data_IF_090666765640
#
_entry.id   IF_090666765640
#
_cell.length_a   1.000
_cell.length_b   1.000
_cell.length_c   1.000
_cell.angle_alpha   90.00
_cell.angle_beta   90.00
_cell.angle_gamma   90.00
#
_symmetry.space_group_name_H-M   'P 1'
#
loop_
_entity.id
_entity.type
_entity.pdbx_description
1 polymer ?
#
# COMPACT_ATOMS: atom_id res chain seq x y z
N UNK A 1 -24.46 -21.80 -2.62
CA UNK A 1 -23.56 -22.75 -2.15
C UNK A 1 -22.37 -22.70 -1.47
N UNK A 2 -22.81 -23.76 -0.02
CA UNK A 2 -21.99 -23.48 1.15
C UNK A 2 -20.68 -25.07 0.67
N UNK A 3 -19.76 -23.98 1.21
CA UNK A 3 -18.25 -24.93 1.36
C UNK A 3 -17.95 -24.49 2.89
N UNK A 4 -18.24 -24.99 3.82
CA UNK A 4 -17.23 -25.25 5.40
C UNK A 4 -16.26 -26.15 4.71
N UNK A 5 -15.09 -25.67 5.25
CA UNK A 5 -14.12 -26.94 6.15
C UNK A 5 -13.57 -27.22 7.80
N UNK A 6 -13.87 -27.94 8.15
CA UNK A 6 -13.15 -28.49 9.51
C UNK A 6 -11.99 -27.64 10.26
N UNK A 7 -12.11 -27.33 11.66
CA UNK A 7 -11.97 -28.19 12.64
C UNK A 7 -10.48 -28.95 12.89
N UNK A 8 -9.61 -28.29 13.53
CA UNK A 8 -8.80 -28.78 14.11
C UNK A 8 -8.36 -28.16 15.67
N UNK A 9 -8.20 -29.56 16.59
CA UNK A 9 -7.87 -28.71 17.88
C UNK A 9 -6.62 -28.77 18.11
N UNK A 10 -5.77 -27.94 19.14
CA UNK A 10 -5.17 -28.66 20.09
C UNK A 10 -5.41 -27.99 21.71
N UNK A 11 -5.63 -28.54 22.68
CA UNK A 11 -5.21 -29.47 23.36
C UNK A 11 -3.41 -28.73 24.26
N UNK A 12 -4.04 -28.12 25.35
CA UNK A 12 -3.17 -28.37 26.93
C UNK A 12 -2.21 -27.92 27.09
N UNK A 13 -1.71 -26.75 27.73
CA UNK A 13 -0.55 -26.99 28.94
C UNK A 13 -0.45 -25.73 29.60
N UNK A 14 -1.26 -25.61 30.90
CA UNK A 14 -0.43 -24.71 31.68
C UNK A 14 0.31 -25.88 32.76
N UNK A 15 1.36 -25.63 33.55
CA UNK A 15 0.93 -25.15 35.17
C UNK A 15 2.31 -23.60 35.09
N UNK A 16 1.60 -22.98 36.25
CA UNK A 16 2.29 -22.12 37.20
C UNK A 16 4.50 -22.50 37.28
N UNK A 17 4.81 -21.15 37.99
CA UNK A 17 5.42 -20.70 39.03
C UNK A 17 6.34 -19.62 39.08
N UNK A 18 5.64 -18.88 40.61
CA UNK A 18 6.26 -17.71 40.70
C UNK A 18 6.67 -18.02 42.34
N UNK A 19 7.59 -17.77 42.90
CA UNK A 19 8.50 -16.79 43.99
C UNK A 19 9.28 -15.81 43.97
N UNK A 20 8.99 -14.75 44.96
CA UNK A 20 10.46 -13.73 45.39
C UNK A 20 11.83 -14.46 45.57
N UNK A 21 12.27 -13.48 45.77
CA UNK A 21 12.77 -12.50 46.70
C UNK A 21 14.44 -11.73 46.20
N UNK A 22 14.74 -10.60 46.80
CA UNK A 22 15.76 -10.13 47.10
C UNK A 22 16.58 -9.03 46.19
N UNK A 23 16.31 -8.05 47.30
CA UNK A 23 17.37 -6.72 46.83
C UNK A 23 19.01 -6.84 46.76
N UNK A 24 19.01 -6.20 45.36
CA UNK A 24 20.24 -5.02 46.15
C UNK A 24 20.89 -4.50 45.40
N UNK A 25 20.99 -3.03 45.69
CA UNK A 25 21.33 -1.65 45.24
C UNK A 25 22.91 -1.72 44.06
N UNK A 26 23.40 -1.03 43.24
CA UNK A 26 23.91 -0.70 42.30
C UNK A 26 23.62 -0.28 41.23
N UNK A 27 24.66 1.71 41.30
CA UNK A 27 24.18 2.23 39.72
C UNK A 27 25.28 2.56 38.54
N UNK A 28 24.95 1.79 37.33
CA UNK A 28 25.19 2.21 36.10
C UNK A 28 24.67 1.59 35.08
N UNK A 29 25.18 2.45 34.02
CA UNK A 29 24.94 2.18 32.77
C UNK A 29 23.22 2.24 32.16
N UNK A 30 23.39 3.71 31.41
CA UNK A 30 22.38 3.85 30.33
C UNK A 30 22.86 2.57 29.62
N UNK A 31 22.02 1.89 28.73
CA UNK A 31 22.15 0.95 27.81
C UNK A 31 22.57 1.71 26.40
N UNK A 32 23.77 1.82 25.66
CA UNK A 32 23.66 2.10 24.15
C UNK A 32 22.35 2.05 23.71
N UNK A 33 21.72 2.97 23.30
CA UNK A 33 20.45 2.53 22.32
C UNK A 33 20.86 1.94 21.14
N UNK A 34 20.75 0.77 20.51
CA UNK A 34 21.15 0.33 19.69
C UNK A 34 20.37 0.92 18.70
N UNK A 35 20.74 2.06 17.78
CA UNK A 35 20.19 2.46 16.47
C UNK A 35 20.54 1.27 15.80
N UNK A 36 19.10 0.60 15.41
CA UNK A 36 19.27 -0.47 14.14
C UNK A 36 18.54 0.84 13.48
N UNK A 37 19.34 1.89 13.11
CA UNK A 37 19.79 2.37 11.52
C UNK A 37 19.87 0.76 10.75
N UNK A 38 18.96 0.31 9.98
CA UNK A 38 19.08 -0.70 9.28
C UNK A 38 19.72 0.17 7.95
N UNK A 39 20.88 0.00 7.80
CA UNK A 39 21.96 0.99 6.21
C UNK A 39 21.12 0.32 5.23
N UNK A 40 20.37 0.98 4.68
CA UNK A 40 20.23 1.13 3.65
C UNK A 40 21.35 1.24 2.76
N UNK A 41 21.98 0.82 1.94
CA UNK A 41 23.44 1.02 1.60
C UNK A 41 23.56 1.69 0.58
N UNK A 42 24.54 3.06 0.74
CA UNK A 42 24.66 4.20 0.29
C UNK A 42 25.12 3.83 -0.90
N UNK A 43 24.05 4.04 -1.73
CA UNK A 43 24.25 3.23 -3.02
C UNK A 43 22.95 2.45 -3.78
N UNK A 44 22.22 2.58 -3.05
CA UNK A 44 20.60 1.39 -3.95
C UNK A 44 19.61 3.12 -3.95
N UNK A 45 18.85 3.25 -5.08
CA UNK A 45 17.97 3.79 -5.10
C UNK A 45 17.08 3.95 -3.83
N UNK A 46 16.52 5.31 -3.45
CA UNK A 46 15.58 4.63 -2.44
C UNK A 46 14.23 4.45 -3.05
N UNK A 47 14.46 2.76 -2.66
CA UNK A 47 13.09 2.10 -3.02
C UNK A 47 11.93 2.42 -2.48
N UNK A 48 11.03 2.72 -2.87
CA UNK A 48 9.24 2.84 -1.68
C UNK A 48 8.61 1.83 -1.39
N UNK A 49 9.15 1.63 -0.48
CA UNK A 49 8.15 0.37 0.64
C UNK A 49 6.84 0.51 0.96
N UNK A 50 6.06 -0.14 0.28
CA UNK A 50 4.58 -0.25 0.87
C UNK A 50 4.13 -1.16 1.48
N UNK A 51 3.82 -1.31 2.53
CA UNK A 51 2.82 -2.30 3.50
C UNK A 51 1.77 -2.45 2.96
N UNK A 52 1.75 -3.90 2.95
CA UNK A 52 0.26 -4.52 2.72
C UNK A 52 0.19 -5.66 3.78
N UNK A 53 -1.05 -5.53 4.02
CA UNK A 53 -1.72 -6.63 5.45
C UNK A 53 -3.32 -7.01 4.82
N UNK A 54 -3.24 -8.47 5.36
CA UNK A 54 -4.06 -8.76 5.35
C UNK A 54 -4.67 -9.85 6.45
N UNK A 55 -5.69 -9.76 7.11
CA UNK A 55 -6.11 -10.28 8.36
C UNK A 55 -7.75 -10.25 7.81
N UNK A 56 -8.23 -12.09 7.83
CA UNK A 56 -9.50 -12.13 7.46
C UNK A 56 -10.50 -11.73 8.59
N UNK A 57 -11.28 -11.54 7.80
CA UNK A 57 -12.50 -10.84 8.19
C UNK A 57 -12.63 -9.46 8.81
N UNK A 58 -11.39 -8.69 8.75
CA UNK A 58 -11.24 -7.43 9.79
C UNK A 58 -10.34 -6.36 8.33
N UNK A 59 -9.42 -6.65 8.27
CA UNK A 59 -8.51 -6.08 7.31
C UNK A 59 -8.01 -6.47 5.91
N UNK A 60 -8.15 -5.97 4.36
CA UNK A 60 -7.62 -6.46 3.61
C UNK A 60 -7.09 -5.32 2.57
N UNK A 61 -5.59 -5.18 2.81
CA UNK A 61 -4.92 -4.24 2.49
C UNK A 61 -4.11 -5.07 1.09
N UNK A 62 -4.44 -4.42 -0.17
CA UNK A 62 -3.44 -5.22 -1.43
C UNK A 62 -3.48 -4.41 -2.11
N UNK A 63 -2.49 -4.88 -3.60
CA UNK A 63 -2.27 -3.70 -4.74
C UNK A 63 -3.20 -4.22 -5.45
N UNK A 64 -3.93 -3.02 -6.02
CA UNK A 64 -5.01 -3.40 -7.41
C UNK A 64 -4.28 -3.76 -8.38
N UNK A 65 -3.09 -2.74 -8.57
CA UNK A 65 -2.08 -2.98 -9.71
C UNK A 65 -0.59 -2.49 -9.50
N UNK A 66 0.55 -2.34 -10.33
CA UNK A 66 1.55 -2.05 -9.59
C UNK A 66 2.57 -3.24 -9.42
N UNK A 67 3.59 -3.34 -10.23
CA UNK A 67 4.61 -4.59 -10.60
C UNK A 67 5.44 -4.34 -9.13
N UNK A 68 5.94 -5.04 -8.37
CA UNK A 68 6.57 -4.66 -7.18
C UNK A 68 7.85 -5.05 -7.59
N UNK A 69 9.34 -4.57 -7.43
CA UNK A 69 10.62 -4.18 -7.62
C UNK A 69 11.12 -6.06 -7.10
N UNK A 70 10.59 -5.85 -5.60
CA UNK A 70 10.84 -6.64 -4.28
C UNK A 70 9.71 -6.99 -3.97
N UNK A 71 9.35 -8.22 -3.18
CA UNK A 71 8.52 -8.26 -1.95
C UNK A 71 8.86 -9.09 -1.03
N UNK A 72 9.05 -8.37 -0.02
CA UNK A 72 9.18 -8.96 1.24
C UNK A 72 8.17 -9.30 2.49
N UNK A 73 8.14 -10.61 3.00
CA UNK A 73 7.15 -11.09 3.82
C UNK A 73 7.30 -10.72 5.20
N UNK A 74 7.04 -9.68 5.88
CA UNK A 74 7.47 -9.40 7.36
C UNK A 74 6.99 -10.69 8.40
N UNK A 75 5.50 -10.65 8.22
CA UNK A 75 5.18 -11.33 8.96
C UNK A 75 3.70 -12.45 8.29
N UNK A 76 2.83 -13.47 8.55
CA UNK A 76 2.29 -14.41 8.73
C UNK A 76 0.95 -13.67 7.88
N UNK A 77 0.70 -12.42 8.04
CA UNK A 77 -0.54 -11.61 7.54
C UNK A 77 0.11 -10.01 7.15
N UNK A 78 1.46 -9.71 7.39
CA UNK A 78 1.87 -8.68 6.93
C UNK A 78 3.02 -9.02 5.19
N UNK A 79 3.10 -8.31 4.66
CA UNK A 79 4.18 -8.19 3.15
C UNK A 79 4.15 -6.79 3.25
N UNK A 80 5.25 -6.48 2.46
CA UNK A 80 6.19 -5.22 2.32
C UNK A 80 6.71 -5.52 0.68
N UNK A 81 5.96 -4.71 -0.09
CA UNK A 81 6.05 -4.63 -1.95
C UNK A 81 6.99 -3.20 -1.76
N UNK A 82 8.32 -2.94 -2.13
CA UNK A 82 9.00 -2.16 -2.72
C UNK A 82 9.40 -1.78 -4.18
N UNK A 83 9.16 -0.83 -4.56
CA UNK A 83 9.64 -0.14 -6.03
C UNK A 83 10.19 1.02 -6.19
N UNK A 84 10.13 0.76 -7.20
CA UNK A 84 11.63 1.99 -8.26
C UNK A 84 11.01 3.24 -8.41
N UNK A 85 11.95 3.75 -7.78
CA UNK A 85 11.39 5.62 -7.76
C UNK A 85 10.48 5.60 -9.52
N UNK A 86 9.80 6.56 -9.20
CA UNK A 86 8.39 6.80 -10.41
C UNK A 86 7.65 5.68 -10.75
N UNK A 87 7.73 4.84 -10.16
CA UNK A 87 6.55 3.66 -10.41
C UNK A 87 5.47 4.11 -9.61
N UNK A 88 4.19 3.95 -10.68
CA UNK A 88 3.00 3.95 -10.06
C UNK A 88 2.43 2.71 -9.75
N UNK A 89 1.70 2.82 -8.61
CA UNK A 89 1.04 1.44 -8.12
C UNK A 89 -0.45 2.08 -7.38
N UNK A 90 -1.49 0.93 -7.23
CA UNK A 90 -2.62 1.36 -6.65
C UNK A 90 -2.79 0.61 -5.54
N UNK A 91 -3.01 0.99 -4.29
CA UNK A 91 -3.58 0.51 -3.39
C UNK A 91 -4.87 0.48 -2.65
N UNK A 92 -5.63 -0.68 -2.28
CA UNK A 92 -7.14 -1.09 -1.86
C UNK A 92 -6.74 -1.06 -0.67
N UNK A 93 -7.56 -0.59 0.62
CA UNK A 93 -7.84 -0.93 1.94
C UNK A 93 -9.23 -1.61 1.87
N UNK A 94 -9.97 -2.02 2.49
CA UNK A 94 -10.86 -3.07 2.49
C UNK A 94 -10.88 -2.81 4.33
N UNK A 95 -11.60 -2.48 4.94
CA UNK A 95 -11.42 -2.84 6.46
C UNK A 95 -13.18 -3.15 6.82
N UNK A 96 -13.41 -3.78 7.71
CA UNK A 96 -14.72 -4.52 8.48
C UNK A 96 -14.75 -4.98 9.76
N UNK A 97 -15.36 -4.33 10.41
CA UNK A 97 -15.61 -4.59 11.67
C UNK A 97 -16.61 -5.55 12.12
N UNK A 98 -17.17 -6.05 13.59
CA UNK A 98 -18.26 -6.98 14.02
C UNK A 98 -19.78 -6.50 13.44
N UNK A 99 -19.10 -5.28 13.63
CA UNK A 99 -20.83 -4.66 12.76
C UNK A 99 -20.83 -4.18 11.54
N UNK A 100 -20.18 -4.56 10.28
CA UNK A 100 -20.15 -4.23 9.24
C UNK A 100 -19.08 -3.91 8.28
N UNK A 101 -18.83 -3.63 6.98
CA UNK A 101 -17.83 -2.89 6.05
C UNK A 101 -17.66 -1.23 6.87
N UNK A 102 -16.20 -1.23 7.43
CA UNK A 102 -15.98 0.26 8.23
C UNK A 102 -15.48 0.90 6.97
N UNK A 103 -14.74 0.36 6.20
CA UNK A 103 -13.87 1.83 4.91
C UNK A 103 -13.79 1.19 4.03
N UNK A 104 -14.15 1.40 2.55
CA UNK A 104 -13.94 1.07 1.58
C UNK A 104 -12.56 2.29 1.06
N UNK A 105 -11.39 2.25 1.03
CA UNK A 105 -10.33 3.09 0.34
C UNK A 105 -9.83 2.57 -0.83
N UNK A 106 -9.44 3.35 -1.97
CA UNK A 106 -8.89 3.34 -3.11
C UNK A 106 -7.49 4.22 -3.44
N UNK A 107 -6.55 3.95 -3.16
CA UNK A 107 -5.48 5.12 -3.11
C UNK A 107 -4.41 4.81 -4.73
N UNK A 108 -4.16 5.39 -5.52
CA UNK A 108 -3.14 5.26 -6.67
C UNK A 108 -1.95 6.46 -5.88
N UNK A 109 -0.96 5.63 -6.25
CA UNK A 109 0.49 6.48 -5.38
C UNK A 109 1.64 6.62 -6.34
N UNK A 110 2.23 7.16 -6.65
CA UNK A 110 3.59 7.32 -7.20
C UNK A 110 4.37 7.15 -6.29
N UNK A 111 5.32 6.05 -6.85
CA UNK A 111 7.13 6.01 -6.10
C UNK A 111 7.95 7.22 -5.58
N UNK A 112 8.25 7.61 -4.73
CA UNK A 112 9.13 9.02 -5.24
C UNK A 112 10.37 9.23 -5.64
N UNK A 113 10.60 9.81 -6.36
CA UNK A 113 11.84 10.49 -7.07
C UNK A 113 12.45 11.39 -6.35
N UNK A 114 13.83 11.50 -5.79
CA UNK A 114 14.44 12.34 -5.64
C UNK A 114 14.11 13.30 -5.74
N UNK A 115 14.03 14.74 -5.17
CA UNK A 115 13.43 15.84 -5.87
C UNK A 115 11.94 16.02 -5.65
N UNK A 116 11.18 15.12 -5.97
CA UNK A 116 9.68 15.45 -6.14
C UNK A 116 8.74 15.99 -4.66
N UNK A 117 7.73 16.30 -4.81
CA UNK A 117 6.73 16.10 -3.67
C UNK A 117 6.65 15.48 -2.43
N UNK A 118 7.11 14.81 -1.44
CA UNK A 118 7.08 13.59 -0.84
C UNK A 118 5.82 13.71 0.03
N UNK A 119 4.84 12.79 -0.02
CA UNK A 119 3.70 12.83 1.19
C UNK A 119 3.98 11.31 1.96
N UNK A 120 3.75 12.17 3.39
CA UNK A 120 3.76 10.82 4.25
C UNK A 120 2.64 9.86 4.21
N UNK A 121 2.19 8.76 3.42
CA UNK A 121 1.42 7.93 3.96
C UNK A 121 1.37 6.68 4.47
N UNK A 122 0.74 6.55 5.52
CA UNK A 122 0.58 5.21 6.48
C UNK A 122 0.95 3.65 5.35
N UNK A 123 1.93 3.29 5.85
CA UNK A 123 2.47 1.99 5.84
C UNK A 123 4.15 2.55 4.22
N UNK A 124 3.66 3.80 3.91
CA UNK A 124 4.72 3.76 2.97
C UNK A 124 5.97 4.57 3.23
N UNK A 125 7.12 3.92 3.37
CA UNK A 125 8.42 4.78 3.49
C UNK A 125 9.82 4.82 2.24
N UNK A 126 10.48 5.79 2.15
CA UNK A 126 10.25 7.07 2.66
C UNK A 126 9.09 8.08 2.39
N UNK A 127 8.25 7.80 1.44
CA UNK A 127 6.45 8.38 1.42
C UNK A 127 6.50 8.25 -0.27
N UNK A 128 5.43 8.55 -0.76
CA UNK A 128 5.02 8.16 -1.92
C UNK A 128 4.40 10.18 -2.54
N UNK A 129 3.86 10.02 -3.56
CA UNK A 129 2.97 10.99 -4.39
C UNK A 129 1.87 10.62 -4.59
N UNK A 130 0.91 11.06 -3.85
CA UNK A 130 -0.71 10.56 -4.04
C UNK A 130 -0.92 11.31 -5.42
N UNK A 131 -1.83 10.22 -5.96
CA UNK A 131 -2.34 10.99 -7.68
C UNK A 131 -4.04 11.04 -7.26
N UNK A 132 -4.05 9.74 -6.75
CA UNK A 132 -5.84 9.54 -5.95
C UNK A 132 -5.87 9.30 -5.11
N UNK A 133 -7.19 9.59 -4.75
CA UNK A 133 -7.49 8.98 -3.38
C UNK A 133 -9.00 8.84 -3.52
N UNK A 134 -9.71 8.15 -2.97
CA UNK A 134 -11.41 7.37 -2.98
C UNK A 134 -11.71 7.05 -2.19
N UNK A 135 -12.21 7.74 -1.30
CA UNK A 135 -12.96 6.84 -0.01
C UNK A 135 -14.53 6.65 0.20
N UNK A 136 -14.79 5.47 0.38
CA UNK A 136 -15.95 4.70 0.05
C UNK A 136 -16.46 4.07 -1.18
N UNK A 137 -17.41 2.86 -0.73
CA UNK A 137 -17.88 2.05 -1.67
C UNK A 137 -18.15 2.74 -3.17
N UNK A 138 -18.60 3.71 -3.22
CA UNK A 138 -19.54 3.91 -5.15
C UNK A 138 -18.13 5.03 -5.53
N UNK A 139 -17.27 5.33 -4.81
CA UNK A 139 -16.01 6.23 -5.39
C UNK A 139 -15.23 5.22 -5.72
N UNK A 140 -15.25 3.97 -4.83
CA UNK A 140 -13.77 3.04 -5.24
C UNK A 140 -14.24 2.25 -6.00
N UNK A 141 -15.53 1.58 -6.23
CA UNK A 141 -16.26 1.27 -7.41
C UNK A 141 -16.11 2.13 -9.06
N UNK A 142 -16.03 3.35 -9.07
CA UNK A 142 -16.29 4.41 -10.07
C UNK A 142 -14.95 4.07 -10.37
N UNK A 143 -13.55 4.35 -9.44
CA UNK A 143 -12.10 4.20 -10.13
C UNK A 143 -11.88 2.88 -10.41
N UNK A 144 -12.73 1.82 -9.42
CA UNK A 144 -12.22 0.14 -10.75
C UNK A 144 -12.42 0.27 -11.44
N UNK A 145 -14.62 0.96 -11.90
CA UNK A 145 -14.19 0.36 -12.98
C UNK A 145 -13.54 1.51 -14.51
N UNK A 146 -13.44 2.82 -13.68
CA UNK A 146 -12.45 3.15 -14.68
C UNK A 146 -10.67 2.15 -14.88
N UNK A 147 -10.19 2.35 -14.18
CA UNK A 147 -9.40 0.92 -14.53
C UNK A 147 -9.47 -0.26 -14.96
N UNK A 148 -10.72 -1.05 -14.69
CA UNK A 148 -10.95 -1.94 -15.88
C UNK A 148 -11.06 -1.35 -17.58
N UNK A 149 -11.65 -0.27 -17.16
CA UNK A 149 -11.89 0.25 -18.41
C UNK A 149 -10.26 0.53 -19.30
N UNK A 150 -9.35 1.21 -18.88
CA UNK A 150 -8.13 1.23 -18.89
C UNK A 150 -7.21 -0.46 -19.42
N UNK A 151 -7.49 -1.19 -18.37
CA UNK A 151 -6.94 -2.98 -19.09
C UNK A 151 -7.80 -3.02 -20.09
N UNK A 152 -9.02 -3.05 -20.14
CA UNK A 152 -9.86 -3.25 -21.74
C UNK A 152 -9.46 -2.49 -22.85
N UNK A 153 -8.87 -1.40 -22.66
CA UNK A 153 -7.85 -0.59 -23.78
C UNK A 153 -6.27 -1.72 -24.33
N UNK A 154 -6.36 -2.71 -23.52
CA UNK A 154 -4.58 -3.28 -23.31
C UNK A 154 -3.73 -2.26 -22.87
N UNK A 155 -3.96 -1.22 -21.85
CA UNK A 155 -3.11 -0.37 -21.41
C UNK A 155 -3.02 -0.65 -19.93
N UNK A 156 -1.55 -0.76 -19.93
CA UNK A 156 -1.30 -1.19 -18.43
C UNK A 156 -1.25 0.05 -17.21
N UNK A 157 -2.38 0.02 -16.47
CA UNK A 157 -2.67 1.27 -15.64
C UNK A 157 -1.09 1.65 -14.75
N UNK A 158 -0.41 1.08 -14.54
CA UNK A 158 0.96 1.28 -13.98
C UNK A 158 1.56 2.65 -15.23
N UNK A 159 1.65 2.49 -16.64
CA UNK A 159 1.67 3.21 -17.27
C UNK A 159 1.36 4.39 -17.89
N UNK A 160 0.02 4.90 -17.31
CA UNK A 160 -0.79 5.61 -17.33
C UNK A 160 -0.04 6.36 -16.51
N UNK A 161 -0.44 8.03 -17.35
CA UNK A 161 -0.14 9.48 -17.18
C UNK A 161 -0.44 10.02 -15.48
N UNK A 162 0.53 9.95 -14.61
CA UNK A 162 0.55 10.32 -13.60
C UNK A 162 -0.84 11.64 -13.43
N UNK A 163 -0.66 12.60 -14.45
CA UNK A 163 -1.74 13.85 -14.34
C UNK A 163 -2.82 13.09 -14.93
N UNK A 164 -3.24 12.15 -15.75
CA UNK A 164 -4.39 11.50 -15.36
C UNK A 164 -5.07 11.23 -14.28
N UNK A 165 -4.47 10.23 -13.53
CA UNK A 165 -4.65 9.93 -12.12
C UNK A 165 -5.04 10.98 -11.14
N UNK A 166 -4.21 11.87 -11.20
CA UNK A 166 -4.51 13.64 -10.48
C UNK A 166 -6.15 14.26 -10.88
N UNK A 167 -6.18 14.77 -12.42
CA UNK A 167 -7.08 14.67 -12.66
C UNK A 167 -8.71 13.87 -12.49
N UNK A 168 -8.22 12.65 -12.54
CA UNK A 168 -9.85 11.62 -11.91
C UNK A 168 -10.14 11.93 -10.66
N UNK A 169 -8.69 11.54 -9.85
CA UNK A 169 -9.01 12.39 -8.15
C UNK A 169 -9.73 13.71 -8.30
N UNK A 170 -9.18 14.49 -8.62
CA UNK A 170 -9.83 15.67 -8.86
C UNK A 170 -11.55 15.94 -9.21
N UNK A 171 -11.60 15.37 -10.55
CA UNK A 171 -13.14 14.96 -10.84
C UNK A 171 -13.93 14.29 -9.55
N UNK A 172 -12.97 13.63 -9.13
CA UNK A 172 -13.89 12.36 -8.36
C UNK A 172 -14.53 13.18 -6.76
N UNK A 173 -13.49 14.36 -6.39
CA UNK A 173 -13.65 15.05 -5.37
C UNK A 173 -15.11 16.01 -5.86
N UNK A 174 -14.99 16.79 -7.16
CA UNK A 174 -15.51 17.40 -7.81
C UNK A 174 -17.15 17.01 -8.10
N UNK A 175 -17.65 15.54 -7.72
CA UNK A 175 -18.54 14.61 -8.39
C UNK A 175 -18.61 14.87 -10.04
N UNK A 176 -17.83 14.86 -10.56
CA UNK A 176 -18.13 15.23 -12.20
C UNK A 176 -17.70 14.16 -12.91
N UNK A 177 -18.09 13.98 -14.23
CA UNK A 177 -18.01 12.77 -14.97
C UNK A 177 -16.48 12.42 -15.16
N UNK A 178 -16.21 11.45 -15.11
CA UNK A 178 -15.12 10.70 -15.01
C UNK A 178 -14.37 10.41 -16.90
N UNK A 179 -13.30 11.05 -16.99
CA UNK A 179 -12.78 11.81 -18.62
C UNK A 179 -12.15 9.97 -18.71
N UNK A 180 -12.66 9.77 -19.62
CA UNK A 180 -12.46 8.67 -20.64
C UNK A 180 -11.09 8.65 -20.96
N UNK A 181 -10.31 7.59 -20.60
CA UNK A 181 -8.33 7.47 -20.63
C UNK A 181 -8.48 6.65 -22.54
N UNK A 182 -8.28 7.34 -23.08
CA UNK A 182 -8.05 7.19 -24.93
C UNK A 182 -6.90 6.44 -24.86
N UNK A 183 -6.58 5.72 -25.93
CA UNK A 183 -5.19 5.27 -26.90
C UNK A 183 -4.55 6.38 -27.15
N UNK A 184 -5.08 7.82 -27.65
CA UNK A 184 -4.25 8.30 -27.96
C UNK A 184 -3.63 9.80 -27.19
N UNK A 185 -4.39 9.56 -26.33
CA UNK A 185 -3.75 10.40 -24.93
C UNK A 185 -2.45 9.73 -24.62
N UNK A 186 -2.66 8.34 -24.77
CA UNK A 186 -1.55 7.28 -24.01
C UNK A 186 -0.37 7.67 -24.77
N UNK A 187 -0.44 7.62 -26.05
CA UNK A 187 0.55 7.77 -27.01
C UNK A 187 1.30 8.52 -26.62
N UNK A 188 0.60 10.31 -26.78
CA UNK A 188 0.96 11.26 -26.86
C UNK A 188 1.92 11.72 -25.74
N UNK A 189 1.15 10.93 -24.47
CA UNK A 189 2.11 11.02 -23.39
C UNK A 189 3.49 10.19 -23.40
N UNK A 190 3.13 9.20 -23.66
CA UNK A 190 4.69 8.20 -24.04
C UNK A 190 5.42 8.83 -24.82
N UNK A 191 5.06 9.64 -26.08
CA UNK A 191 5.91 10.14 -27.09
C UNK A 191 6.62 11.42 -26.08
N UNK A 192 5.97 12.06 -25.08
CA UNK A 192 6.47 13.32 -23.81
C UNK A 192 7.02 12.66 -23.23
N UNK A 193 7.54 11.27 -23.04
CA UNK A 193 8.27 10.75 -21.74
C UNK A 193 9.54 10.36 -22.14
N UNK A 194 9.26 9.76 -23.56
CA UNK A 194 10.79 9.53 -24.61
C UNK A 194 11.72 10.80 -24.78
N UNK A 195 11.05 12.46 -24.71
CA UNK A 195 11.58 13.61 -24.71
C UNK A 195 12.44 13.80 -23.03
N UNK A 196 12.54 13.19 -22.48
CA UNK A 196 12.59 13.45 -21.00
C UNK A 196 13.91 12.79 -20.14
#
# INVERSE_FOLDING_TARGET
>A
MNASPSTIRPAVASPASVPSDASVDTPMDLPPHLSVASAASPGDPPLTRVSLAYVEHRINLYLRFGRPLRELRLDRWRRCASFAPGAVFCRVRWESNDYGTTRWQLIVLQACTPGERMQRIAGVRPGAQLLLCAEGEARVQAVLQQIDAIEALAIDPTQAAPAYWRTLGNRLAARQPLPAYGTERHTAWLRGEDLR
#
